data_IF_166572903126
#
_entry.id   IF_166572903126
#
_cell.length_a   1.000
_cell.length_b   1.000
_cell.length_c   1.000
_cell.angle_alpha   90.00
_cell.angle_beta   90.00
_cell.angle_gamma   90.00
#
_symmetry.space_group_name_H-M   'P 1'
#
loop_
_entity.id
_entity.type
_entity.pdbx_description
1 polymer ?
#
# COMPACT_ATOMS: atom_id res chain seq x y z
N UNK A 1 -11.92 -6.33 2.48
CA UNK A 1 -11.27 -4.96 2.58
C UNK A 1 -9.52 -4.90 2.96
N UNK A 2 -8.69 -4.30 2.04
CA UNK A 2 -7.41 -4.06 2.16
C UNK A 2 -6.90 -2.53 2.80
N UNK A 3 -6.51 -2.31 3.88
CA UNK A 3 -6.04 -1.32 5.06
C UNK A 3 -4.69 -1.32 4.99
N UNK A 4 -3.77 -0.21 4.69
CA UNK A 4 -2.62 0.06 5.15
C UNK A 4 -2.55 1.30 5.73
N UNK A 5 -2.15 1.69 7.25
CA UNK A 5 -1.90 2.22 7.89
C UNK A 5 -0.42 2.80 7.78
N UNK A 6 0.15 3.50 7.24
CA UNK A 6 1.58 3.68 6.82
C UNK A 6 2.04 5.35 6.69
N UNK A 7 3.52 5.48 7.15
CA UNK A 7 4.74 6.70 7.02
C UNK A 7 5.49 6.22 5.57
N UNK A 8 5.13 7.19 4.59
CA UNK A 8 5.82 7.34 3.26
C UNK A 8 7.05 8.47 3.27
N UNK A 9 7.87 8.42 2.67
CA UNK A 9 9.39 9.44 3.19
C UNK A 9 9.47 9.20 1.42
N UNK A 10 9.44 10.54 0.90
CA UNK A 10 9.56 10.39 -0.41
C UNK A 10 10.06 11.86 -1.45
N UNK A 11 9.83 12.37 -2.75
CA UNK A 11 9.76 13.50 -3.01
C UNK A 11 9.06 13.89 -3.98
N UNK A 12 8.25 14.89 -4.03
CA UNK A 12 6.84 15.58 -4.49
C UNK A 12 7.40 15.52 -6.35
N UNK A 13 7.31 14.55 -6.86
CA UNK A 13 7.64 14.94 -8.19
C UNK A 13 6.63 15.94 -9.40
N UNK A 14 6.07 16.32 -8.74
CA UNK A 14 4.59 17.30 -9.46
C UNK A 14 4.54 18.36 -8.50
N UNK A 15 4.27 19.45 -8.54
CA UNK A 15 3.59 20.44 -7.93
C UNK A 15 2.26 20.43 -7.48
N UNK A 16 1.67 20.40 -6.02
CA UNK A 16 0.44 20.74 -5.64
C UNK A 16 -0.56 20.98 -6.82
N UNK A 17 -1.96 20.30 -6.49
CA UNK A 17 -3.32 20.97 -7.43
C UNK A 17 -4.43 20.79 -5.90
N UNK A 18 -5.19 21.77 -6.14
CA UNK A 18 -6.45 22.19 -5.05
C UNK A 18 -7.17 20.56 -6.05
N UNK A 19 -8.39 20.00 -5.57
CA UNK A 19 -9.51 19.81 -6.00
C UNK A 19 -10.60 19.62 -5.04
N UNK A 20 -11.79 20.40 -5.08
CA UNK A 20 -12.81 20.28 -4.64
C UNK A 20 -13.71 18.94 -4.33
N UNK A 21 -13.77 18.82 -3.51
CA UNK A 21 -14.89 17.02 -3.72
C UNK A 21 -16.65 17.72 -3.26
N UNK A 22 -17.62 16.78 -3.81
CA UNK A 22 -18.66 16.94 -3.73
C UNK A 22 -19.26 17.81 -2.78
N UNK A 23 -18.69 17.37 -1.68
CA UNK A 23 -19.24 18.10 -0.18
C UNK A 23 -18.78 19.21 -0.15
N UNK A 24 -17.80 19.86 -0.77
CA UNK A 24 -17.13 21.21 -0.85
C UNK A 24 -16.08 21.33 -0.33
N UNK A 25 -15.67 20.22 0.18
CA UNK A 25 -14.30 19.98 0.82
C UNK A 25 -13.46 20.11 0.00
N UNK A 26 -12.11 20.89 0.06
CA UNK A 26 -10.97 21.35 -0.51
C UNK A 26 -9.82 20.13 -0.19
N UNK A 27 -9.51 19.48 -0.87
CA UNK A 27 -8.42 18.40 -0.74
C UNK A 27 -6.72 18.89 -1.62
N UNK A 28 -5.64 18.76 -1.15
CA UNK A 28 -4.21 19.10 -1.89
C UNK A 28 -4.00 17.74 -2.64
N UNK A 29 -3.84 17.89 -3.61
CA UNK A 29 -2.92 16.40 -4.52
C UNK A 29 -1.97 16.71 -4.74
N UNK A 30 -0.78 15.80 -4.74
CA UNK A 30 0.84 15.81 -5.23
C UNK A 30 0.67 14.14 -5.67
N UNK A 31 1.81 13.88 -6.56
CA UNK A 31 2.44 12.90 -6.81
C UNK A 31 3.67 12.80 -5.65
N UNK A 32 3.69 11.60 -5.03
CA UNK A 32 5.25 11.43 -4.43
C UNK A 32 5.77 10.34 -4.87
N UNK A 33 7.07 10.23 -5.41
CA UNK A 33 8.74 9.35 -5.84
C UNK A 33 9.32 9.07 -4.61
N UNK A 34 9.40 7.76 -4.30
CA UNK A 34 10.12 6.57 -3.39
C UNK A 34 10.79 5.61 -4.23
N UNK A 35 11.49 5.41 -4.17
CA UNK A 35 12.70 4.34 -4.63
C UNK A 35 12.13 3.46 -3.14
N UNK A 36 11.96 1.91 -3.88
CA UNK A 36 11.94 0.29 -2.68
C UNK A 36 12.80 -0.26 -3.07
N UNK A 37 13.79 -0.60 -2.38
CA UNK A 37 15.22 -1.21 -2.53
C UNK A 37 14.82 -2.78 -3.15
N UNK A 38 15.77 -2.91 -4.00
CA UNK A 38 15.29 -4.45 -4.65
C UNK A 38 15.41 -5.36 -3.29
N UNK A 39 14.37 -6.75 -3.64
CA UNK A 39 14.45 -7.59 -2.92
C UNK A 39 15.46 -8.46 -2.65
N UNK A 40 16.27 -8.37 -3.32
CA UNK A 40 17.84 -9.43 -3.42
C UNK A 40 18.82 -7.98 -3.52
N UNK A 41 19.99 -8.65 -3.18
CA UNK A 41 21.32 -7.80 -2.94
C UNK A 41 21.60 -7.01 -3.95
N UNK A 42 21.21 -7.62 -5.39
CA UNK A 42 21.75 -7.40 -6.58
C UNK A 42 20.64 -7.10 -7.49
N UNK A 43 19.69 -6.65 -7.00
CA UNK A 43 18.28 -6.12 -7.89
C UNK A 43 18.42 -4.26 -7.91
N UNK A 44 18.32 -3.95 -8.76
CA UNK A 44 18.06 -2.66 -8.66
C UNK A 44 16.86 -2.36 -7.67
N UNK A 45 17.07 -0.80 -7.06
CA UNK A 45 15.49 -0.95 -6.41
C UNK A 45 14.41 -0.45 -7.80
N UNK A 46 13.27 -0.60 -7.15
CA UNK A 46 11.93 -0.02 -7.82
C UNK A 46 11.52 1.51 -7.65
N UNK A 47 11.50 2.53 -8.62
CA UNK A 47 10.64 3.52 -8.41
C UNK A 47 9.12 3.23 -8.36
N UNK A 48 8.54 3.70 -7.25
CA UNK A 48 7.09 3.85 -7.22
C UNK A 48 6.76 4.98 -6.90
N UNK A 49 5.34 5.30 -7.48
CA UNK A 49 5.08 6.66 -7.69
C UNK A 49 3.75 6.50 -6.51
N UNK A 50 3.30 7.50 -5.94
CA UNK A 50 1.98 7.42 -4.77
C UNK A 50 1.23 9.05 -4.94
N UNK A 51 -0.27 8.78 -5.20
CA UNK A 51 -0.99 9.71 -5.21
C UNK A 51 -1.10 10.20 -3.89
N UNK A 52 -0.88 11.51 -3.62
CA UNK A 52 -0.72 11.56 -2.26
C UNK A 52 -2.43 12.79 -2.35
N UNK A 53 -2.96 12.63 -1.32
CA UNK A 53 -3.96 13.46 -0.47
C UNK A 53 -4.27 14.02 0.76
N UNK A 54 -4.29 15.27 0.73
CA UNK A 54 -4.57 15.65 2.01
C UNK A 54 -5.28 16.65 2.66
N UNK A 55 -6.07 16.91 2.98
CA UNK A 55 -7.31 18.35 3.28
C UNK A 55 -6.71 19.82 3.24
N UNK A 56 -6.96 20.49 2.47
CA UNK A 56 -6.34 21.78 2.67
C UNK A 56 -6.48 22.72 1.46
N UNK A 57 -6.02 24.14 1.06
CA UNK A 57 -6.43 24.77 0.51
C UNK A 57 -5.40 25.49 -0.68
N UNK A 58 -5.84 26.24 -1.48
CA UNK A 58 -4.65 27.06 -2.63
C UNK A 58 -4.08 27.70 -1.70
N UNK A 59 -3.80 28.41 -0.36
CA UNK A 59 -2.88 28.95 0.37
C UNK A 59 -1.34 27.89 0.74
N UNK A 60 -1.95 26.48 0.88
CA UNK A 60 -0.79 26.07 0.79
C UNK A 60 0.12 25.13 -0.10
N UNK A 61 -0.53 25.30 -1.58
CA UNK A 61 -0.02 24.93 -3.10
C UNK A 61 1.66 25.16 -3.17
N UNK A 62 2.07 26.64 -2.78
CA UNK A 62 3.48 26.94 -2.58
C UNK A 62 4.31 25.76 -1.58
N UNK A 63 4.14 25.29 -0.48
CA UNK A 63 4.66 24.13 0.05
C UNK A 63 4.90 22.92 0.00
N UNK A 64 3.94 22.59 -1.40
CA UNK A 64 3.84 21.32 -1.72
C UNK A 64 4.57 21.43 -3.69
N UNK A 65 5.77 22.13 -3.18
CA UNK A 65 6.46 21.96 -4.71
C UNK A 65 6.81 20.82 -5.38
N UNK A 66 6.88 20.72 -6.83
CA UNK A 66 7.97 19.57 -6.94
C UNK A 66 9.62 19.77 -6.65
N UNK A 67 10.11 18.39 -6.39
CA UNK A 67 11.63 18.67 -5.56
C UNK A 67 11.05 18.69 -4.04
N UNK A 68 10.26 19.08 -3.41
CA UNK A 68 9.99 18.85 -1.86
C UNK A 68 10.31 17.70 -1.30
N UNK A 69 11.02 17.14 -0.67
CA UNK A 69 10.85 16.24 0.33
C UNK A 69 10.00 15.98 1.67
N UNK A 70 9.09 15.04 1.49
CA UNK A 70 8.23 15.14 2.36
C UNK A 70 8.47 13.47 3.05
N UNK A 71 7.51 13.75 4.56
CA UNK A 71 7.31 12.33 5.26
C UNK A 71 5.98 12.45 5.84
N UNK A 72 4.90 11.50 4.83
CA UNK A 72 3.03 11.49 5.10
C UNK A 72 2.77 10.38 6.22
N UNK A 73 2.41 10.79 7.02
CA UNK A 73 1.67 9.06 7.48
C UNK A 73 0.25 9.59 7.25
N UNK A 74 -0.58 8.56 7.07
CA UNK A 74 -1.89 8.22 6.97
C UNK A 74 -2.25 6.51 6.15
N UNK A 75 -3.23 6.80 5.31
CA UNK A 75 -3.55 5.77 4.90
C UNK A 75 -3.40 5.66 3.46
N UNK A 76 -2.54 4.24 3.07
CA UNK A 76 -2.42 3.70 1.94
C UNK A 76 -3.78 3.09 1.53
N UNK A 77 -4.62 2.95 0.18
CA UNK A 77 -5.03 2.13 -0.78
C UNK A 77 -4.82 2.05 -2.22
N UNK A 78 -5.08 0.29 -2.79
CA UNK A 78 -4.64 0.26 -3.84
C UNK A 78 -5.67 -0.31 -4.87
N UNK A 79 -5.25 0.71 -5.96
CA UNK A 79 -6.67 0.10 -6.95
C UNK A 79 -5.97 -0.04 -7.92
N UNK A 80 -6.96 -1.47 -8.73
CA UNK A 80 -6.64 -1.94 -9.90
C UNK A 80 -7.04 -0.89 -11.23
N UNK A 81 -6.31 -0.27 -12.05
CA UNK A 81 -6.74 -0.04 -13.24
C UNK A 81 -6.29 -0.84 -14.68
N UNK A 82 -6.85 -1.90 -15.08
CA UNK A 82 -6.20 -3.03 -16.04
C UNK A 82 -4.90 -3.75 -15.37
N UNK A 83 -4.18 -3.46 -16.14
CA UNK A 83 -2.73 -4.25 -15.29
C UNK A 83 -2.22 -3.43 -14.92
N UNK A 84 -2.45 -2.45 -14.77
CA UNK A 84 -1.63 -1.12 -13.52
C UNK A 84 -1.70 -1.31 -12.20
N UNK A 85 -1.42 -1.02 -11.49
CA UNK A 85 -2.08 -1.09 -9.86
C UNK A 85 -1.72 0.42 -9.49
N UNK A 86 -2.60 1.43 -8.98
CA UNK A 86 -2.35 2.47 -8.81
C UNK A 86 -2.05 3.02 -7.19
N UNK A 87 -1.29 3.32 -6.41
CA UNK A 87 -1.31 3.43 -4.68
C UNK A 87 -2.20 5.46 -4.83
N UNK A 88 -2.54 5.22 -4.03
CA UNK A 88 -3.24 6.12 -3.35
C UNK A 88 -2.98 6.22 -1.99
N UNK A 89 -3.00 7.37 -1.49
CA UNK A 89 -2.53 7.81 -0.08
C UNK A 89 -3.38 8.95 0.57
N UNK A 90 -3.66 9.18 1.16
CA UNK A 90 -4.56 9.70 2.10
C UNK A 90 -3.85 10.32 3.28
N UNK A 91 -2.89 11.21 3.48
CA UNK A 91 -2.62 11.77 4.06
C UNK A 91 -3.09 12.51 5.40
N UNK A 92 -3.15 11.90 6.93
CA UNK A 92 -3.42 12.68 8.16
C UNK A 92 -2.50 13.90 8.56
N UNK A 93 -1.08 13.18 8.32
CA UNK A 93 -0.03 14.72 8.50
C UNK A 93 0.93 14.30 7.75
N UNK A 94 1.21 15.53 6.95
CA UNK A 94 2.37 15.84 6.32
C UNK A 94 3.56 16.52 6.91
N UNK A 95 4.86 16.27 6.86
CA UNK A 95 5.72 16.91 7.63
C UNK A 95 7.06 17.17 6.36
N UNK A 96 7.07 18.44 6.29
CA UNK A 96 7.98 19.18 5.04
C UNK A 96 9.55 19.39 5.11
N UNK A 97 9.91 18.98 6.39
CA UNK A 97 11.13 18.31 6.99
C UNK A 97 11.89 17.58 7.64
N UNK A 98 11.30 16.26 7.21
CA UNK A 98 11.85 14.72 7.23
C UNK A 98 13.26 14.66 7.69
N UNK A 99 13.23 14.46 8.69
CA UNK A 99 14.89 14.22 9.20
C UNK A 99 15.70 12.92 8.74
N UNK A 100 14.85 12.41 7.96
CA UNK A 100 15.52 11.24 7.23
C UNK A 100 15.37 11.53 5.09
N UNK A 101 16.82 11.63 4.89
CA UNK A 101 16.66 11.98 3.58
C UNK A 101 16.44 10.46 2.74
N UNK A 102 16.31 8.99 3.19
CA UNK A 102 16.12 8.44 2.57
C UNK A 102 14.38 8.27 2.38
N UNK A 103 14.35 7.60 1.47
CA UNK A 103 12.74 7.25 0.80
C UNK A 103 12.55 5.57 1.36
N UNK A 104 11.42 5.81 2.21
CA UNK A 104 11.23 4.89 2.38
C UNK A 104 8.90 4.75 2.68
N UNK A 105 9.18 3.52 2.66
CA UNK A 105 7.51 3.26 3.30
C UNK A 105 6.96 2.25 4.18
N UNK A 106 6.74 2.87 5.10
CA UNK A 106 6.70 1.42 6.71
C UNK A 106 4.88 1.74 7.10
N UNK A 107 4.42 0.50 7.19
CA UNK A 107 3.14 0.56 7.88
C UNK A 107 2.82 -1.02 8.57
N UNK A 108 1.53 -0.89 8.80
CA UNK A 108 0.99 -2.07 9.30
C UNK A 108 -0.41 -2.19 7.94
N UNK A 109 -0.69 -3.64 7.91
CA UNK A 109 -1.02 -3.77 6.56
C UNK A 109 -2.41 -5.07 6.80
N UNK A 110 -3.60 -4.41 6.85
CA UNK A 110 -4.85 -5.30 7.01
C UNK A 110 -5.89 -5.93 6.24
N UNK A 111 -5.45 -6.79 6.02
CA UNK A 111 -6.43 -7.46 5.39
C UNK A 111 -7.92 -8.52 5.63
N UNK A 112 -8.68 -8.07 5.11
CA UNK A 112 -10.08 -9.01 5.22
C UNK A 112 -10.73 -9.32 4.00
N UNK A 113 -10.77 -10.87 3.81
CA UNK A 113 -11.00 -11.67 2.68
C UNK A 113 -11.55 -12.50 2.94
N UNK A 114 -11.44 -13.81 1.37
CA UNK A 114 -12.19 -14.86 1.23
C UNK A 114 -11.05 -15.60 1.03
N UNK A 115 -10.51 -16.62 1.02
CA UNK A 115 -9.33 -17.91 0.73
C UNK A 115 -9.86 -18.55 -0.74
N UNK A 116 -8.63 -18.20 -1.57
CA UNK A 116 -9.37 -18.59 -2.81
C UNK A 116 -9.11 -20.73 -3.08
N UNK A 117 -9.26 -21.23 -4.00
CA UNK A 117 -9.47 -22.36 -4.41
C UNK A 117 -8.49 -23.63 -3.77
N UNK A 118 -6.41 -22.91 -4.12
CA UNK A 118 -5.89 -23.77 -3.61
C UNK A 118 -4.70 -23.12 -1.91
N UNK A 119 -5.26 -24.25 -1.35
CA UNK A 119 -4.14 -23.89 -0.54
C UNK A 119 -2.74 -24.96 -0.88
N UNK A 120 -1.74 -24.65 -0.51
CA UNK A 120 -0.62 -25.47 -0.89
C UNK A 120 0.15 -25.52 -0.02
N UNK A 121 0.29 -26.33 0.71
CA UNK A 121 1.65 -26.87 1.30
C UNK A 121 3.00 -27.16 0.51
N UNK A 122 3.95 -26.84 1.11
CA UNK A 122 5.45 -26.31 0.76
C UNK A 122 6.33 -27.10 1.53
N UNK A 123 7.52 -27.26 0.84
CA UNK A 123 8.81 -27.23 1.75
C UNK A 123 9.99 -26.45 1.05
N UNK A 124 10.75 -26.10 1.87
CA UNK A 124 11.82 -24.95 0.91
C UNK A 124 13.03 -26.12 0.83
N UNK A 125 13.73 -25.50 -0.21
CA UNK A 125 15.39 -26.42 -0.10
C UNK A 125 15.98 -26.39 1.39
N UNK A 126 15.62 -26.09 2.17
CA UNK A 126 16.34 -26.34 3.82
C UNK A 126 15.36 -26.80 4.23
N UNK A 127 14.48 -27.70 3.62
CA UNK A 127 13.80 -28.52 4.83
C UNK A 127 12.49 -27.67 5.63
N UNK A 128 12.74 -26.54 5.31
CA UNK A 128 11.46 -25.47 6.19
C UNK A 128 9.73 -25.85 5.87
N UNK A 129 8.78 -26.23 6.39
CA UNK A 129 7.54 -26.21 5.81
C UNK A 129 6.47 -24.67 5.93
N UNK A 130 6.32 -24.32 4.58
CA UNK A 130 5.79 -23.36 4.75
C UNK A 130 3.97 -23.25 3.88
N UNK A 131 2.99 -22.66 4.04
CA UNK A 131 2.30 -22.76 3.09
C UNK A 131 1.85 -21.35 2.42
N UNK A 132 1.67 -21.54 1.05
CA UNK A 132 1.01 -20.56 -0.21
C UNK A 132 -0.45 -20.40 -0.67
N UNK A 133 -1.11 -19.50 -0.23
CA UNK A 133 -2.28 -19.65 -0.38
C UNK A 133 -3.03 -18.04 -1.00
N UNK A 134 -4.23 -17.85 -2.21
CA UNK A 134 -4.14 -16.48 -2.47
C UNK A 134 -5.56 -16.51 -1.64
N UNK A 135 -5.72 -15.07 -0.77
CA UNK A 135 -7.12 -14.43 -0.96
C UNK A 135 -7.64 -13.35 -1.59
N UNK A 136 -9.02 -13.27 -1.67
CA UNK A 136 -9.83 -12.07 -2.45
C UNK A 136 -10.43 -11.44 -1.37
N UNK A 137 -10.26 -10.23 -1.56
CA UNK A 137 -10.65 -8.91 -1.13
C UNK A 137 -12.31 -8.66 -2.09
N UNK A 138 -12.92 -8.04 -1.53
CA UNK A 138 -13.78 -7.64 -2.17
C UNK A 138 -14.20 -6.08 -1.81
N UNK A 139 -14.43 -5.45 -2.71
CA UNK A 139 -14.92 -3.70 -2.49
C UNK A 139 -15.84 -3.83 -3.43
N UNK A 140 -17.21 -2.58 -2.55
CA UNK A 140 -18.05 -2.09 -3.77
C UNK A 140 -17.27 -0.84 -4.23
N UNK A 141 -17.58 -0.66 -5.66
CA UNK A 141 -17.46 0.74 -6.54
C UNK A 141 -18.59 1.03 -7.07
N UNK A 142 -19.46 1.77 -6.43
CA UNK A 142 -20.52 2.04 -7.25
C UNK A 142 -21.61 0.63 -6.97
N UNK A 143 -22.01 -0.01 -8.80
CA UNK A 143 -23.05 -1.00 -8.71
C UNK A 143 -21.93 -2.79 -8.98
N UNK A 144 -20.69 -2.09 -9.10
CA UNK A 144 -19.63 -2.90 -9.30
C UNK A 144 -19.11 -3.62 -8.07
N UNK A 145 -18.99 -4.66 -8.35
CA UNK A 145 -18.02 -5.42 -7.29
C UNK A 145 -16.66 -6.16 -7.75
N UNK A 146 -15.27 -4.87 -7.11
CA UNK A 146 -14.23 -4.98 -7.61
C UNK A 146 -13.40 -6.27 -6.44
N UNK A 147 -12.88 -7.09 -7.25
CA UNK A 147 -11.88 -8.31 -6.36
C UNK A 147 -10.25 -8.01 -6.49
N UNK A 148 -9.85 -7.81 -5.34
CA UNK A 148 -8.56 -7.90 -5.23
C UNK A 148 -7.90 -8.87 -4.84
N UNK A 149 -6.89 -9.43 -5.76
CA UNK A 149 -6.10 -11.08 -4.91
C UNK A 149 -5.12 -10.91 -4.33
N UNK A 150 -4.75 -11.16 -2.97
CA UNK A 150 -3.27 -11.35 -2.75
C UNK A 150 -3.01 -12.72 -2.51
N UNK A 151 -1.62 -13.10 -2.59
CA UNK A 151 -0.79 -14.00 -2.18
C UNK A 151 -0.19 -14.02 -0.79
N UNK A 152 -0.52 -15.14 -0.45
CA UNK A 152 0.08 -15.12 1.24
C UNK A 152 1.00 -16.45 1.19
N UNK A 153 2.02 -15.77 2.02
CA UNK A 153 3.02 -17.45 2.39
C UNK A 153 3.74 -17.27 3.72
N UNK A 154 2.93 -18.38 4.16
CA UNK A 154 3.39 -18.45 5.63
C UNK A 154 4.23 -19.13 6.29
N UNK A 155 5.00 -19.10 6.69
CA UNK A 155 6.70 -19.78 7.00
C UNK A 155 6.22 -20.77 8.51
N UNK A 156 7.16 -21.39 8.25
CA UNK A 156 6.89 -22.39 9.75
C UNK A 156 5.55 -22.60 10.42
N UNK A 157 4.92 -23.72 9.03
CA UNK A 157 3.24 -23.76 9.07
C UNK A 157 3.32 -24.86 9.98
N UNK A 158 2.17 -24.62 11.25
CA UNK A 158 1.66 -25.55 11.21
C UNK A 158 0.37 -25.94 10.60
N UNK A 159 -0.10 -26.95 10.77
CA UNK A 159 -1.59 -27.08 9.96
C UNK A 159 -2.71 -26.50 10.21
N UNK A 160 -2.93 -25.37 10.42
CA UNK A 160 -4.08 -24.40 10.44
C UNK A 160 -5.91 -25.16 10.45
N UNK A 161 -6.46 -26.16 11.01
CA UNK A 161 -7.56 -26.50 10.26
C UNK A 161 -8.38 -25.47 9.94
N UNK A 162 -8.36 -24.27 10.10
CA UNK A 162 -9.48 -23.29 9.58
C UNK A 162 -8.62 -22.59 7.93
N UNK A 163 -7.59 -22.74 7.75
CA UNK A 163 -7.12 -22.24 6.83
C UNK A 163 -7.25 -23.48 5.40
N UNK A 164 -8.62 -23.15 4.78
CA UNK A 164 -9.12 -23.98 3.92
C UNK A 164 -9.61 -23.45 2.70
N UNK A 165 -10.21 -23.72 1.54
CA UNK A 165 -10.78 -22.99 0.38
C UNK A 165 -11.96 -22.39 0.83
N UNK A 166 -12.49 -21.00 0.74
CA UNK A 166 -13.66 -20.38 0.97
C UNK A 166 -13.75 -19.23 2.13
N UNK A 167 -12.26 -19.73 2.96
CA UNK A 167 -12.25 -19.78 4.62
C UNK A 167 -12.53 -18.03 4.65
N UNK A 168 -13.37 -17.43 5.56
CA UNK A 168 -13.08 -16.00 5.59
C UNK A 168 -11.74 -15.56 6.55
N UNK A 169 -10.55 -14.94 5.75
CA UNK A 169 -9.46 -14.77 6.96
C UNK A 169 -9.49 -13.17 7.12
N UNK A 170 -8.87 -13.03 8.78
CA UNK A 170 -8.70 -12.21 8.56
C UNK A 170 -6.47 -12.00 8.88
N UNK A 171 -5.96 -10.82 8.49
CA UNK A 171 -4.89 -11.45 8.30
C UNK A 171 -4.05 -9.44 8.46
N UNK A 172 -2.55 -9.33 9.46
CA UNK A 172 -2.25 -8.39 9.84
C UNK A 172 -0.78 -8.68 9.94
N UNK A 173 -0.17 -7.76 9.32
CA UNK A 173 1.63 -7.68 8.80
C UNK A 173 2.09 -6.34 8.68
N UNK A 174 3.24 -6.30 8.88
CA UNK A 174 4.18 -5.09 8.49
C UNK A 174 4.28 -5.45 7.06
N UNK A 175 3.97 -3.87 6.42
CA UNK A 175 4.55 -3.36 5.50
C UNK A 175 6.20 -2.82 5.40
N UNK A 176 7.25 -3.53 5.13
CA UNK A 176 8.22 -3.39 5.42
C UNK A 176 9.24 -3.24 4.45
N UNK A 177 10.29 -2.41 4.02
CA UNK A 177 11.28 -2.34 3.14
C UNK A 177 12.26 -2.63 3.73
N UNK A 178 13.27 -3.64 3.44
CA UNK A 178 14.07 -4.09 3.38
C UNK A 178 15.14 -4.51 2.15
#
# INVERSE_FOLDING_TARGET
MIKVQATINGVISKSATVRTAGDGKKFIGFPVKLTVPGSRNNMPGKELTVSVSKEGDESELTAFAAGTRIEATGMLTFRKTGDNLDFNFHADTVNLSPESNKDAIEGTLEFKGTVGKGVDEKTDKKGGKYVSFSAYSTEKSGDTLQFTWVRFIKFDYVKDAFLEPKAKIHATGKLDQK
#
